data_IF_053078138259
#
_entry.id   IF_053078138259
#
_cell.length_a   1.000
_cell.length_b   1.000
_cell.length_c   1.000
_cell.angle_alpha   90.00
_cell.angle_beta   90.00
_cell.angle_gamma   90.00
#
_symmetry.space_group_name_H-M   'P 1'
#
loop_
_entity.id
_entity.type
_entity.pdbx_description
1 polymer ?
#
# COMPACT_ATOMS: atom_id res chain seq x y z
N UNK A 1 5.65 -27.24 12.32
CA UNK A 1 4.96 -27.19 11.19
C UNK A 1 5.25 -28.07 9.84
N UNK A 2 4.33 -29.24 9.91
CA UNK A 2 5.01 -30.15 8.61
C UNK A 2 4.32 -29.34 7.16
N UNK A 3 5.22 -28.99 6.09
CA UNK A 3 4.19 -28.86 5.49
C UNK A 3 3.93 -29.74 3.75
N UNK A 4 3.01 -29.42 3.44
CA UNK A 4 2.35 -30.34 3.07
C UNK A 4 3.39 -30.91 1.77
N UNK A 5 3.47 -31.76 0.64
CA UNK A 5 4.19 -32.47 -0.17
C UNK A 5 3.95 -31.57 -1.21
N UNK A 6 2.94 -30.91 -1.59
CA UNK A 6 2.55 -29.99 -2.62
C UNK A 6 3.10 -28.44 -3.22
N UNK A 7 4.30 -27.57 -1.68
CA UNK A 7 4.80 -26.86 -2.05
C UNK A 7 3.88 -25.66 -2.33
N UNK A 8 2.09 -25.72 -1.79
CA UNK A 8 1.29 -25.02 -1.22
C UNK A 8 0.97 -24.33 0.19
N UNK A 9 1.23 -22.78 0.38
CA UNK A 9 0.53 -22.37 1.95
C UNK A 9 -1.06 -22.93 1.59
N UNK A 10 -1.43 -23.60 2.80
CA UNK A 10 -2.60 -24.03 3.21
C UNK A 10 -3.63 -23.10 3.43
N UNK A 11 -4.31 -23.21 2.88
CA UNK A 11 -5.36 -22.11 4.21
C UNK A 11 -5.35 -22.41 4.99
N UNK A 12 -5.26 -22.95 6.40
CA UNK A 12 -5.25 -23.70 7.46
C UNK A 12 -3.40 -22.31 7.69
N UNK A 13 -2.88 -23.07 7.21
CA UNK A 13 -0.99 -22.31 7.63
C UNK A 13 -1.55 -20.62 7.31
N UNK A 14 -2.52 -19.91 6.53
CA UNK A 14 -2.23 -18.37 6.19
C UNK A 14 -3.10 -18.23 7.49
N UNK A 15 -4.48 -19.01 7.73
CA UNK A 15 -5.31 -18.56 8.99
C UNK A 15 -4.44 -18.55 10.30
N UNK A 16 -3.54 -19.69 10.60
CA UNK A 16 -2.92 -19.74 11.84
C UNK A 16 -1.93 -18.48 12.07
N UNK A 17 -1.42 -17.51 10.41
CA UNK A 17 -0.04 -17.28 10.79
C UNK A 17 -1.14 -15.57 10.77
N UNK A 18 -2.38 -15.36 10.23
CA UNK A 18 -3.06 -13.93 10.77
C UNK A 18 -3.87 -13.81 12.03
N UNK A 19 -3.98 -15.26 12.36
CA UNK A 19 -4.73 -15.40 13.87
C UNK A 19 -4.31 -14.78 14.81
N UNK A 20 -2.89 -14.27 15.34
CA UNK A 20 -2.19 -13.47 15.84
C UNK A 20 -2.00 -11.77 16.32
N UNK A 21 -1.91 -11.71 14.37
CA UNK A 21 -2.05 -10.29 13.81
C UNK A 21 -3.33 -9.26 13.90
N UNK A 22 -4.12 -10.22 13.70
CA UNK A 22 -5.59 -9.30 13.45
C UNK A 22 -6.29 -9.67 15.54
N UNK A 23 -5.70 -10.35 15.84
CA UNK A 23 -6.35 -10.38 17.79
C UNK A 23 -6.01 -9.15 18.06
N UNK A 24 -4.97 -8.78 18.04
CA UNK A 24 -4.22 -7.66 18.66
C UNK A 24 -4.98 -6.15 18.23
N UNK A 25 -5.41 -6.59 16.80
CA UNK A 25 -5.78 -5.31 15.94
C UNK A 25 -7.18 -4.62 16.23
N UNK A 26 -7.31 -3.45 16.89
CA UNK A 26 -8.70 -2.98 17.08
C UNK A 26 -9.49 -2.91 15.72
N UNK A 27 -10.47 -3.10 16.05
CA UNK A 27 -11.21 -2.85 14.82
C UNK A 27 -12.13 -1.99 15.10
N UNK A 28 -11.72 -1.41 13.48
CA UNK A 28 -12.31 -0.23 13.69
C UNK A 28 -14.36 0.02 13.44
N UNK A 29 -14.90 1.21 13.99
CA UNK A 29 -16.10 1.11 14.78
C UNK A 29 -17.14 1.17 13.46
N UNK A 30 -16.38 1.26 12.42
CA UNK A 30 -17.70 0.92 11.00
C UNK A 30 -17.46 -0.35 10.79
N UNK A 31 -16.80 -1.40 10.86
CA UNK A 31 -15.98 -2.69 10.71
C UNK A 31 -17.05 -3.46 11.89
N UNK A 32 -17.26 -3.02 13.44
CA UNK A 32 -17.96 -3.58 14.04
C UNK A 32 -19.32 -3.37 13.97
N UNK A 33 -19.98 -1.98 13.35
CA UNK A 33 -21.07 -1.55 12.66
C UNK A 33 -21.85 -2.66 11.99
N UNK A 34 -21.33 -2.99 11.04
CA UNK A 34 -21.37 -4.00 10.03
C UNK A 34 -21.22 -5.26 10.53
N UNK A 35 -21.77 -5.93 11.78
CA UNK A 35 -21.33 -7.28 12.22
C UNK A 35 -19.97 -7.85 11.83
N UNK A 36 -19.11 -6.94 11.32
CA UNK A 36 -17.98 -8.13 10.65
C UNK A 36 -16.65 -8.33 12.19
N UNK A 37 -16.91 -9.36 12.16
CA UNK A 37 -15.79 -9.97 13.49
C UNK A 37 -14.43 -10.76 12.82
N UNK A 38 -13.30 -10.60 13.67
CA UNK A 38 -12.01 -11.29 14.09
C UNK A 38 -12.39 -12.63 12.66
N UNK A 39 -13.22 -13.61 13.12
CA UNK A 39 -13.20 -14.71 12.42
C UNK A 39 -14.06 -14.40 10.81
N UNK A 40 -14.61 -12.88 10.65
CA UNK A 40 -14.41 -12.58 9.09
C UNK A 40 -13.50 -12.04 8.52
N UNK A 41 -12.92 -10.99 9.38
CA UNK A 41 -11.32 -10.50 9.13
C UNK A 41 -10.47 -11.61 8.28
N UNK A 42 -10.14 -12.67 9.37
CA UNK A 42 -9.49 -13.94 9.48
C UNK A 42 -9.88 -14.15 8.68
N UNK A 43 -11.14 -15.31 7.97
CA UNK A 43 -11.15 -15.86 7.03
C UNK A 43 -11.28 -15.09 5.39
N UNK A 44 -12.05 -13.75 5.12
CA UNK A 44 -11.55 -12.98 3.80
C UNK A 44 -10.24 -12.42 3.70
N UNK A 45 -9.22 -11.82 4.41
CA UNK A 45 -7.79 -11.88 4.45
C UNK A 45 -6.86 -13.40 3.86
N UNK A 46 -7.43 -14.40 4.46
CA UNK A 46 -6.86 -15.58 3.88
C UNK A 46 -7.53 -15.74 2.71
N UNK A 47 -8.47 -15.73 2.26
CA UNK A 47 -8.81 -15.83 0.70
C UNK A 47 -7.99 -15.12 0.19
N UNK A 48 -8.02 -13.41 0.03
CA UNK A 48 -7.01 -13.00 -0.48
C UNK A 48 -6.17 -13.15 -0.31
N UNK A 49 -5.05 -13.93 0.43
CA UNK A 49 -3.69 -13.67 0.00
C UNK A 49 -3.53 -15.75 -0.12
N UNK A 50 -4.22 -16.08 -0.33
CA UNK A 50 -4.57 -17.75 -1.33
C UNK A 50 -4.43 -17.29 -2.74
N UNK A 51 -5.37 -16.12 -3.17
CA UNK A 51 -5.64 -15.38 -4.22
C UNK A 51 -4.54 -15.13 -4.86
N UNK A 52 -3.82 -14.28 -4.04
CA UNK A 52 -2.79 -13.61 -4.29
C UNK A 52 -1.35 -14.55 -4.93
N UNK A 53 -1.38 -15.76 -4.01
CA UNK A 53 -0.34 -17.05 -4.04
C UNK A 53 -0.68 -17.64 -5.51
N UNK A 54 -1.70 -17.91 -5.58
CA UNK A 54 -2.35 -18.60 -6.91
C UNK A 54 -1.76 -17.35 -8.59
N UNK A 55 -2.54 -16.86 -8.05
CA UNK A 55 -2.31 -15.23 -9.44
C UNK A 55 -0.83 -15.46 -9.22
N UNK A 56 0.09 -15.22 -8.48
CA UNK A 56 1.70 -14.99 -8.88
C UNK A 56 1.89 -16.74 -9.43
N UNK A 57 1.72 -17.52 -8.91
CA UNK A 57 2.13 -18.55 -9.41
C UNK A 57 1.30 -19.22 -10.88
N UNK A 58 0.72 -18.92 -10.64
CA UNK A 58 -0.11 -18.48 -12.34
C UNK A 58 0.50 -18.37 -13.87
N UNK A 59 1.43 -17.47 -12.91
CA UNK A 59 2.25 -16.35 -13.91
C UNK A 59 3.24 -17.35 -14.30
N UNK A 60 4.10 -18.28 -13.56
CA UNK A 60 5.07 -18.53 -13.50
C UNK A 60 5.93 -19.26 -14.93
N UNK A 61 4.52 -19.47 -16.09
CA UNK A 61 5.43 -19.43 -17.46
C UNK A 61 5.99 -18.43 -17.95
N UNK A 62 5.35 -16.91 -17.78
CA UNK A 62 6.08 -15.97 -17.78
C UNK A 62 7.16 -15.27 -17.38
N UNK A 63 6.91 -15.46 -16.27
CA UNK A 63 7.91 -14.48 -15.02
C UNK A 63 8.42 -15.85 -14.21
N UNK A 64 9.70 -15.87 -13.69
CA UNK A 64 10.21 -16.53 -12.96
C UNK A 64 9.68 -17.17 -11.44
N UNK A 65 9.17 -17.60 -10.90
CA UNK A 65 8.50 -18.01 -9.83
C UNK A 65 9.63 -19.10 -8.65
N UNK A 66 9.60 -18.54 -8.01
CA UNK A 66 10.60 -19.46 -6.77
C UNK A 66 10.37 -19.23 -5.46
N UNK A 67 9.31 -18.58 -5.16
CA UNK A 67 8.51 -18.74 -4.22
C UNK A 67 8.15 -19.84 -2.85
N UNK A 68 8.69 -19.92 -1.88
CA UNK A 68 8.11 -20.93 -0.80
C UNK A 68 7.25 -20.75 -0.14
N UNK A 69 6.20 -21.75 0.44
CA UNK A 69 5.11 -21.33 1.02
C UNK A 69 5.67 -20.71 2.31
N UNK A 70 6.91 -21.63 3.18
CA UNK A 70 7.27 -20.42 4.15
C UNK A 70 8.09 -18.88 3.88
N UNK A 71 8.21 -18.47 3.02
CA UNK A 71 8.87 -17.83 2.57
C UNK A 71 7.45 -16.23 2.31
N UNK A 72 6.89 -17.35 1.92
CA UNK A 72 4.85 -16.27 1.54
C UNK A 72 4.46 -16.15 3.36
N UNK A 73 4.69 -17.09 4.30
CA UNK A 73 3.98 -16.84 5.33
C UNK A 73 4.50 -15.87 6.46
N UNK A 74 6.03 -15.97 6.01
CA UNK A 74 7.18 -14.73 6.79
C UNK A 74 6.49 -13.33 5.94
N UNK A 75 6.89 -13.33 4.61
CA UNK A 75 6.13 -12.25 4.24
C UNK A 75 4.87 -11.37 4.75
N UNK A 76 3.81 -12.57 5.47
CA UNK A 76 2.96 -12.04 5.68
C UNK A 76 2.96 -11.38 6.84
N UNK A 77 3.31 -11.89 7.44
CA UNK A 77 4.30 -11.58 8.92
C UNK A 77 4.82 -10.39 9.42
N UNK A 78 5.44 -10.66 7.97
CA UNK A 78 6.45 -9.22 8.01
C UNK A 78 5.77 -7.58 7.56
N UNK A 79 4.79 -8.19 6.35
CA UNK A 79 3.87 -6.79 6.45
C UNK A 79 3.44 -5.91 7.56
N UNK A 80 2.85 -6.88 8.29
CA UNK A 80 2.48 -6.38 9.26
C UNK A 80 0.41 -6.35 9.27
N UNK A 81 0.07 -6.52 8.06
CA UNK A 81 -1.09 -6.81 7.42
C UNK A 81 -1.32 -5.60 6.69
N UNK A 82 0.12 -4.84 6.33
CA UNK A 82 -0.10 -3.23 5.81
C UNK A 82 0.65 -3.14 4.50
N UNK A 83 -0.10 -2.52 3.47
CA UNK A 83 0.71 -1.63 2.36
C UNK A 83 1.77 -1.85 2.75
N UNK A 84 2.89 -2.14 1.89
CA UNK A 84 4.23 -1.78 1.73
C UNK A 84 4.19 -0.64 1.38
N UNK A 85 3.36 0.19 0.45
CA UNK A 85 4.07 1.64 -0.32
C UNK A 85 3.65 2.63 0.40
N UNK A 86 2.14 2.45 1.12
CA UNK A 86 1.00 3.67 1.72
C UNK A 86 0.98 3.09 3.70
N UNK A 87 1.61 2.02 3.53
CA UNK A 87 1.41 1.51 5.16
C UNK A 87 -0.24 1.15 5.93
N UNK A 88 -1.14 1.57 4.61
CA UNK A 88 -2.22 0.80 5.04
C UNK A 88 -2.85 0.25 5.32
N UNK A 89 -3.70 -0.15 6.53
CA UNK A 89 -4.02 -2.03 6.85
C UNK A 89 -4.71 -2.53 5.67
N UNK A 90 -4.53 -3.98 5.10
CA UNK A 90 -5.31 -4.83 3.81
C UNK A 90 -6.87 -4.93 4.39
N UNK A 91 -7.59 -4.58 3.78
CA UNK A 91 -9.18 -5.04 4.26
C UNK A 91 -9.51 -5.48 2.85
N UNK A 92 -10.55 -6.45 3.00
CA UNK A 92 -11.35 -7.32 1.83
C UNK A 92 -12.35 -6.59 1.86
N UNK A 93 -12.73 -5.43 2.45
CA UNK A 93 -13.85 -4.86 2.17
C UNK A 93 -14.35 -4.04 0.89
N UNK A 94 -15.02 -4.14 0.01
CA UNK A 94 -15.31 -3.52 -1.22
C UNK A 94 -16.21 -2.07 -0.74
N UNK A 95 -14.90 -1.21 -1.80
CA UNK A 95 -15.84 0.34 -1.66
C UNK A 95 -17.00 0.09 -2.79
N UNK A 96 -17.97 0.66 -2.39
CA UNK A 96 -19.33 0.83 -3.24
C UNK A 96 -18.89 1.47 -4.81
N UNK A 97 -19.35 0.75 -5.66
CA UNK A 97 -19.31 1.13 -7.04
C UNK A 97 -17.54 0.37 -7.67
N UNK A 98 -16.69 -0.07 -6.72
CA UNK A 98 -16.02 -0.50 -7.03
C UNK A 98 -16.03 -1.60 -7.56
N UNK A 99 -15.35 -1.93 -9.04
CA UNK A 99 -14.94 -3.38 -9.28
C UNK A 99 -13.95 -4.33 -9.00
N UNK A 100 -13.06 -3.88 -8.13
CA UNK A 100 -11.65 -4.76 -7.38
C UNK A 100 -12.40 -4.12 -5.85
N UNK A 101 -11.49 -5.08 -4.83
CA UNK A 101 -11.62 -4.86 -3.38
C UNK A 101 -10.27 -4.11 -3.65
N UNK A 102 -10.22 -2.71 -3.57
CA UNK A 102 -9.01 -2.05 -3.79
C UNK A 102 -7.90 -1.83 -2.50
N UNK A 103 -8.50 -2.29 -1.18
CA UNK A 103 -7.30 -2.39 -0.22
C UNK A 103 -6.90 -3.70 0.36
N UNK A 104 -7.66 -4.84 -1.09
CA UNK A 104 -7.22 -6.23 -0.33
C UNK A 104 -5.57 -6.29 -0.63
N UNK A 105 -5.04 -7.60 -0.15
CA UNK A 105 -3.52 -7.38 -0.74
C UNK A 105 -3.25 -7.73 -2.00
N UNK A 106 -2.24 -7.55 -2.20
CA UNK A 106 -1.93 -8.08 -3.84
C UNK A 106 -0.39 -8.30 -3.59
N UNK A 107 0.34 -9.03 -4.06
CA UNK A 107 1.70 -9.70 -4.54
C UNK A 107 2.16 -8.96 -5.26
N UNK A 108 2.90 -7.90 -5.10
CA UNK A 108 4.03 -7.50 -5.76
C UNK A 108 5.65 -7.11 -6.12
N UNK A 109 6.19 -7.61 -7.05
CA UNK A 109 7.40 -7.11 -7.89
C UNK A 109 8.48 -5.91 -7.42
N UNK A 110 9.53 -6.02 -6.73
CA UNK A 110 10.15 -4.63 -6.29
C UNK A 110 10.43 -4.59 -7.18
N UNK A 111 11.58 -5.38 -7.71
CA UNK A 111 11.84 -4.74 -9.58
C UNK A 111 11.25 -5.79 -10.13
N UNK A 112 9.94 -4.87 -11.00
CA UNK A 112 9.32 -5.78 -12.41
C UNK A 112 9.93 -6.51 -13.69
N UNK A 113 11.44 -6.46 -13.54
CA UNK A 113 12.22 -6.92 -14.53
C UNK A 113 12.44 -8.57 -14.09
N UNK A 114 12.70 -8.42 -12.56
CA UNK A 114 12.35 -10.33 -12.00
C UNK A 114 11.53 -10.55 -11.43
N UNK A 115 11.98 -12.09 -11.09
CA UNK A 115 10.56 -12.55 -10.67
C UNK A 115 10.01 -12.38 -9.47
N UNK A 116 8.75 -13.62 -9.28
CA UNK A 116 8.41 -13.41 -7.97
C UNK A 116 9.46 -14.42 -7.00
N UNK A 117 10.54 -13.75 -6.32
CA UNK A 117 11.58 -14.77 -6.29
C UNK A 117 11.86 -14.21 -4.19
N UNK A 118 12.48 -14.64 -3.73
CA UNK A 118 12.52 -13.97 -2.35
C UNK A 118 13.75 -12.67 -2.38
N UNK A 119 13.49 -11.58 -1.26
CA UNK A 119 13.71 -10.79 -1.72
C UNK A 119 13.59 -9.96 -2.44
N UNK A 120 12.57 -10.04 -3.90
CA UNK A 120 12.02 -9.17 -4.92
C UNK A 120 10.35 -9.05 -5.02
N UNK A 121 10.09 -9.54 -3.83
CA UNK A 121 8.48 -9.60 -3.44
C UNK A 121 7.94 -9.01 -2.11
N UNK A 122 6.78 -8.20 -2.30
CA UNK A 122 6.20 -7.48 -1.06
C UNK A 122 4.72 -7.56 -1.25
N UNK A 123 4.02 -7.29 0.02
CA UNK A 123 2.60 -7.44 -0.18
C UNK A 123 2.42 -6.00 -0.06
N UNK A 124 1.55 -5.39 -1.59
CA UNK A 124 0.85 -3.99 -1.11
C UNK A 124 -0.75 -4.28 -1.48
N UNK A 125 -1.42 -2.94 -1.28
CA UNK A 125 -2.95 -3.10 -1.60
C UNK A 125 -3.04 -3.49 -3.12
N UNK A 126 -3.99 -4.06 -3.16
CA UNK A 126 -4.52 -3.95 -5.14
C UNK A 126 -4.17 -2.43 -5.70
N UNK A 127 -5.20 -1.28 -5.13
CA UNK A 127 -5.11 -0.28 -5.69
C UNK A 127 -3.53 0.84 -5.47
N UNK A 128 -2.50 0.23 -5.27
CA UNK A 128 -1.33 0.74 -4.85
C UNK A 128 -0.41 0.05 -5.98
N UNK A 129 -0.64 -1.27 -6.26
CA UNK A 129 -0.07 -2.20 -7.26
C UNK A 129 0.19 -1.69 -8.46
N UNK A 130 -1.92 -1.13 -9.00
CA UNK A 130 -2.26 -0.75 -10.21
C UNK A 130 -1.51 0.54 -10.18
N UNK A 131 -1.96 1.21 -9.09
CA UNK A 131 -1.43 3.29 -9.27
C UNK A 131 0.17 2.94 -9.46
N UNK A 132 0.83 1.76 -9.25
CA UNK A 132 2.45 1.79 -9.07
C UNK A 132 2.44 1.45 -11.11
N UNK A 133 1.96 0.52 -11.41
CA UNK A 133 2.62 0.03 -12.60
C UNK A 133 3.60 0.17 -12.84
N UNK A 134 4.18 1.15 -13.74
CA UNK A 134 6.06 1.37 -13.82
C UNK A 134 6.94 2.87 -13.30
N UNK A 135 5.73 3.57 -12.11
CA UNK A 135 6.03 4.21 -11.08
C UNK A 135 7.08 3.98 -10.32
N UNK A 136 7.85 4.67 -10.00
CA UNK A 136 8.68 4.50 -8.59
C UNK A 136 7.53 4.94 -7.29
N UNK A 137 7.65 4.37 -6.17
CA UNK A 137 7.33 4.58 -5.00
C UNK A 137 6.89 5.67 -4.46
N UNK A 138 7.54 6.65 -4.31
CA UNK A 138 7.73 8.07 -3.94
C UNK A 138 6.71 8.73 -5.12
N UNK A 139 6.87 8.52 -6.09
CA UNK A 139 6.39 9.40 -7.55
C UNK A 139 4.53 8.92 -6.96
N UNK A 140 3.98 8.26 -7.01
CA UNK A 140 2.70 7.60 -6.46
C UNK A 140 2.43 8.28 -5.02
N UNK A 141 3.05 8.25 -4.07
CA UNK A 141 2.99 8.68 -2.46
C UNK A 141 2.92 10.14 -2.79
N UNK A 142 4.19 10.94 -3.67
CA UNK A 142 3.69 12.33 -4.36
C UNK A 142 2.47 12.95 -4.61
N UNK A 143 1.87 12.40 -5.75
CA UNK A 143 0.66 12.35 -6.52
C UNK A 143 -0.84 12.60 -5.21
N UNK A 144 -0.35 11.05 -4.75
CA UNK A 144 -1.56 10.74 -3.83
C UNK A 144 -1.30 11.80 -2.40
N UNK A 145 -0.52 12.50 -1.93
CA UNK A 145 -0.74 13.44 -0.56
C UNK A 145 -0.68 14.91 -1.32
N UNK A 146 -0.78 15.22 -2.82
CA UNK A 146 -0.95 15.99 -3.27
C UNK A 146 -2.00 16.67 -3.06
N UNK A 147 -2.88 14.65 -4.09
CA UNK A 147 -4.42 15.00 -4.31
C UNK A 147 -5.36 15.07 -2.83
N UNK A 148 -4.60 14.93 -1.82
CA UNK A 148 -5.45 14.80 -0.82
C UNK A 148 -5.35 16.43 0.01
N UNK A 149 -3.90 16.80 0.28
CA UNK A 149 -3.60 18.31 0.43
C UNK A 149 -4.73 19.28 -0.41
N UNK A 150 -5.14 19.45 -1.31
CA UNK A 150 -5.82 20.25 -2.80
C UNK A 150 -7.12 20.06 -2.08
N UNK A 151 -7.46 18.91 -2.23
CA UNK A 151 -8.56 18.63 -1.63
C UNK A 151 -9.29 18.73 -0.01
N UNK A 152 -8.09 18.61 0.66
CA UNK A 152 -8.38 19.37 2.20
C UNK A 152 -8.34 20.95 2.02
N UNK A 153 -8.17 21.54 1.25
CA UNK A 153 -7.76 23.42 1.42
C UNK A 153 -6.12 23.13 1.64
N UNK A 154 -5.41 22.19 2.28
CA UNK A 154 -4.25 21.76 2.70
C UNK A 154 -3.24 22.76 1.86
N UNK A 155 -2.40 23.97 2.05
CA UNK A 155 -1.81 24.09 2.07
C UNK A 155 0.04 23.71 1.76
N UNK A 156 0.12 22.99 0.78
CA UNK A 156 1.63 22.68 0.89
C UNK A 156 2.88 23.41 1.44
N UNK A 157 3.68 23.56 2.18
CA UNK A 157 5.00 23.95 2.11
C UNK A 157 5.38 24.19 1.03
N UNK A 158 6.12 25.47 0.60
CA UNK A 158 6.69 25.73 -0.44
C UNK A 158 8.11 24.69 -1.01
N UNK A 159 8.55 23.90 0.00
CA UNK A 159 9.84 23.13 0.01
C UNK A 159 8.96 21.54 -0.58
N UNK A 160 7.98 21.17 -0.23
CA UNK A 160 7.29 20.11 -1.13
C UNK A 160 6.32 20.29 -2.41
N UNK A 161 5.87 21.58 -2.47
CA UNK A 161 5.51 22.07 -3.60
C UNK A 161 6.43 22.06 -4.97
N UNK A 162 7.62 22.61 -4.26
CA UNK A 162 8.75 22.46 -5.12
C UNK A 162 9.04 20.89 -5.76
N UNK A 163 9.29 20.33 -4.92
CA UNK A 163 9.62 18.81 -4.74
C UNK A 163 8.23 18.09 -6.30
N UNK A 164 6.90 18.47 -5.41
CA UNK A 164 6.24 17.93 -6.39
C UNK A 164 6.14 18.57 -7.71
N UNK A 165 6.34 19.39 -7.95
CA UNK A 165 6.67 20.09 -9.13
C UNK A 165 8.02 19.32 -10.02
N UNK A 166 8.91 19.51 -9.31
CA UNK A 166 9.57 18.75 -9.84
C UNK A 166 9.79 17.44 -10.44
N UNK A 167 8.96 16.56 -9.51
CA UNK A 167 8.49 15.37 -10.09
C UNK A 167 7.75 15.21 -11.05
N UNK A 168 6.50 16.68 -11.02
CA UNK A 168 5.52 16.49 -12.56
C UNK A 168 6.18 17.30 -13.21
N UNK A 169 6.86 18.13 -13.62
CA UNK A 169 7.66 18.85 -14.41
C UNK A 169 8.36 17.84 -15.10
N UNK A 170 9.20 17.12 -14.33
CA UNK A 170 10.62 16.59 -14.62
C UNK A 170 10.00 15.07 -15.77
N UNK A 171 9.09 14.81 -15.34
CA UNK A 171 8.12 13.07 -15.87
C UNK A 171 7.32 13.90 -16.82
N UNK A 172 7.29 15.49 -16.78
CA UNK A 172 5.67 15.73 -18.15
C UNK A 172 6.62 15.59 -19.64
N UNK A 173 5.84 14.96 -20.49
CA UNK A 173 6.19 14.51 -21.86
C UNK A 173 6.08 15.76 -22.41
N UNK A 174 5.93 16.79 -21.82
CA UNK A 174 6.24 18.35 -22.69
C UNK A 174 7.02 19.40 -21.98
N UNK A 175 7.37 18.69 -21.25
CA UNK A 175 8.66 19.63 -20.04
C UNK A 175 9.74 19.34 -21.23
N UNK A 176 10.30 20.75 -21.91
CA UNK A 176 11.64 21.38 -22.29
C UNK A 176 12.63 21.80 -20.92
N UNK A 177 12.61 21.11 -20.06
CA UNK A 177 13.38 22.04 -18.92
C UNK A 177 14.87 21.30 -19.30
N UNK A 178 15.74 21.75 -19.61
CA UNK A 178 17.02 21.66 -19.66
C UNK A 178 17.77 20.79 -17.91
N UNK A 179 17.19 21.00 -17.04
CA UNK A 179 17.34 20.66 -15.87
C UNK A 179 17.15 19.40 -15.62
N UNK A 180 16.13 18.89 -16.32
CA UNK A 180 15.40 17.65 -16.12
C UNK A 180 15.99 16.78 -16.93
N UNK A 181 17.36 16.34 -16.88
CA UNK A 181 18.31 15.46 -17.39
C UNK A 181 17.80 14.49 -18.11
N UNK A 182 17.72 13.92 -19.54
CA UNK A 182 17.26 12.58 -20.19
C UNK A 182 17.41 11.52 -20.00
N UNK A 183 17.64 11.15 -18.77
CA UNK A 183 18.11 9.92 -18.14
C UNK A 183 19.15 9.69 -16.85
N UNK A 184 18.81 9.79 -15.95
CA UNK A 184 20.00 9.59 -14.82
C UNK A 184 18.98 9.29 -13.19
N UNK A 185 19.46 8.16 -13.31
CA UNK A 185 18.69 8.21 -11.33
C UNK A 185 19.01 9.23 -10.58
N UNK A 186 17.70 9.39 -9.82
CA UNK A 186 18.11 9.98 -8.90
C UNK A 186 19.01 9.65 -7.79
N UNK A 187 20.30 10.80 -7.89
CA UNK A 187 21.05 10.57 -6.43
C UNK A 187 20.71 11.37 -5.95
N UNK A 188 19.76 11.07 -4.73
CA UNK A 188 19.14 12.14 -3.63
C UNK A 188 20.71 12.59 -2.49
N UNK A 189 21.05 13.54 -2.75
CA UNK A 189 21.92 14.29 -2.67
C UNK A 189 21.71 14.69 -0.69
N UNK A 190 22.44 14.40 0.04
CA UNK A 190 21.88 14.30 1.45
C UNK A 190 21.18 15.87 1.65
N UNK A 191 20.28 15.50 2.35
CA UNK A 191 19.39 17.19 3.21
C UNK A 191 19.93 17.37 4.45
N UNK A 192 19.76 18.75 4.38
CA UNK A 192 20.35 19.04 5.77
C UNK A 192 18.85 18.41 7.03
N UNK A 193 19.25 18.55 8.25
CA UNK A 193 18.28 17.73 9.35
C UNK A 193 16.95 19.04 9.38
N UNK A 194 15.87 17.93 9.61
CA UNK A 194 14.67 18.70 10.02
C UNK A 194 14.59 19.57 10.80
N UNK A 195 14.57 21.07 11.30
CA UNK A 195 14.12 21.72 11.87
C UNK A 195 13.14 21.51 13.11
N UNK A 196 12.89 21.32 14.45
CA UNK A 196 12.20 20.46 15.40
C UNK A 196 11.21 21.65 14.97
N UNK A 197 10.46 19.76 14.88
CA UNK A 197 8.68 19.93 14.40
C UNK A 197 7.77 20.97 15.75
N UNK A 198 7.53 22.04 15.25
CA UNK A 198 6.18 23.37 15.51
C UNK A 198 5.02 22.20 15.61
N UNK A 199 4.73 21.78 17.05
CA UNK A 199 2.97 21.39 17.08
C UNK A 199 2.24 22.45 15.95
N UNK A 200 1.30 21.80 14.84
CA UNK A 200 0.28 22.51 14.86
C UNK A 200 -0.80 22.18 15.10
N UNK A 201 -1.24 22.71 16.35
CA UNK A 201 -2.62 22.98 17.26
C UNK A 201 -3.58 22.93 15.95
N UNK A 202 -4.41 21.72 15.27
CA UNK A 202 -5.66 22.00 14.87
C UNK A 202 -6.50 22.64 15.80
N UNK A 203 -7.32 23.77 15.67
CA UNK A 203 -8.25 24.54 16.15
C UNK A 203 -9.34 23.90 15.07
N UNK A 204 -10.30 22.95 15.74
CA UNK A 204 -11.37 22.80 15.17
C UNK A 204 -12.60 24.16 15.26
N UNK A 205 -13.01 24.36 14.13
CA UNK A 205 -14.27 25.57 13.67
C UNK A 205 -15.17 25.71 14.70
N UNK A 206 -15.59 26.71 15.35
CA UNK A 206 -16.73 26.54 16.02
C UNK A 206 -17.99 25.90 15.53
N UNK A 207 -18.76 25.47 15.81
CA UNK A 207 -19.98 24.65 15.35
C UNK A 207 -20.97 25.95 15.70
N UNK A 208 -21.66 26.10 14.35
CA UNK A 208 -22.87 27.30 14.02
C UNK A 208 -24.08 27.09 14.82
N UNK A 209 -24.45 27.88 15.82
CA UNK A 209 -25.71 27.56 16.43
C UNK A 209 -27.07 27.51 15.65
N UNK A 210 -27.69 26.42 15.27
CA UNK A 210 -29.41 27.19 14.62
C UNK A 210 -30.11 28.09 15.64
N UNK A 211 -30.42 28.96 15.02
CA UNK A 211 -31.17 29.76 15.98
C UNK A 211 -32.55 29.07 15.85
N UNK A 212 -33.34 28.44 16.96
CA UNK A 212 -34.66 28.03 16.88
C UNK A 212 -35.49 29.70 16.69
N UNK A 213 -36.50 29.26 16.27
CA UNK A 213 -37.49 30.07 15.42
C UNK A 213 -39.37 29.70 16.34
#
# INVERSE_FOLDING_TARGET
MSLTPTGHPTRDQIAATLAPMIRDTPLAPAAQAAGHDRAFAIRSLTKALLDCWNGARGRQEKVPFALTPRLYLQLIEQSGLRCAITDMPFSAVRLSGARKRLFAPSLDRIDPKRGYVAGNVRFTSVWANLARNDAEDDGIMAIMGLSIARRAGARLTAVQTAQIDDIIVCNAPWSVDPACGSGGLFQLHQLPEPAPKTQVLLFAPPRARKRAA
#
